data_IF_275563899044
#
_entry.id   IF_275563899044
#
_cell.length_a   1.000
_cell.length_b   1.000
_cell.length_c   1.000
_cell.angle_alpha   90.00
_cell.angle_beta   90.00
_cell.angle_gamma   90.00
#
_symmetry.space_group_name_H-M   'P 1'
#
loop_
_entity.id
_entity.type
_entity.pdbx_description
1 polymer ?
#
# COMPACT_ATOMS: atom_id res chain seq x y z
N UNK A 1 -43.80 8.65 -9.32
CA UNK A 1 -43.30 9.51 -7.92
C UNK A 1 -41.40 10.07 -8.15
N UNK A 2 -40.95 9.43 -9.37
CA UNK A 2 -39.62 9.67 -9.90
C UNK A 2 -39.58 10.86 -10.82
N UNK A 3 -40.19 11.17 -11.39
CA UNK A 3 -40.62 11.86 -12.61
C UNK A 3 -40.67 13.50 -12.42
N UNK A 4 -41.20 13.50 -11.03
CA UNK A 4 -41.43 14.97 -10.51
C UNK A 4 -39.84 15.36 -9.78
N UNK A 5 -38.98 14.03 -9.50
CA UNK A 5 -38.07 14.69 -8.54
C UNK A 5 -37.26 15.41 -9.40
N UNK A 6 -37.03 14.29 -10.66
CA UNK A 6 -35.79 14.88 -11.81
C UNK A 6 -36.54 16.06 -12.08
N UNK A 7 -37.52 16.48 -12.43
CA UNK A 7 -37.63 17.64 -13.09
C UNK A 7 -37.56 18.72 -12.69
N UNK A 8 -37.53 19.13 -11.02
CA UNK A 8 -37.31 19.44 -9.79
C UNK A 8 -36.07 19.92 -9.86
N UNK A 9 -35.42 18.79 -10.25
CA UNK A 9 -33.77 18.67 -10.29
C UNK A 9 -32.98 19.48 -11.33
N UNK A 10 -33.53 19.51 -12.17
CA UNK A 10 -33.20 20.03 -13.59
C UNK A 10 -33.66 21.46 -13.46
N UNK A 11 -35.14 21.73 -13.04
CA UNK A 11 -35.30 23.02 -13.08
C UNK A 11 -33.98 23.95 -12.14
N UNK A 12 -33.76 23.40 -11.06
CA UNK A 12 -33.25 23.60 -9.92
C UNK A 12 -31.56 23.95 -10.77
N UNK A 13 -31.07 23.05 -11.41
CA UNK A 13 -29.69 23.19 -11.99
C UNK A 13 -29.69 24.30 -13.08
N UNK A 14 -31.07 24.69 -14.18
CA UNK A 14 -31.17 25.87 -14.77
C UNK A 14 -31.10 26.65 -14.19
N UNK A 15 -31.89 26.88 -12.88
CA UNK A 15 -31.83 28.10 -12.44
C UNK A 15 -31.26 28.69 -11.77
N UNK A 16 -29.96 27.54 -11.21
CA UNK A 16 -28.87 28.08 -10.83
C UNK A 16 -27.70 28.89 -11.73
N UNK A 17 -27.40 28.25 -12.90
CA UNK A 17 -27.03 28.48 -14.04
C UNK A 17 -27.46 30.06 -14.51
N UNK A 18 -28.87 30.25 -15.09
CA UNK A 18 -29.15 31.22 -15.08
C UNK A 18 -28.71 32.52 -14.06
N UNK A 19 -28.89 32.77 -13.08
CA UNK A 19 -28.51 33.33 -11.75
C UNK A 19 -27.52 33.89 -11.89
N UNK A 20 -26.39 33.38 -12.48
CA UNK A 20 -24.69 34.23 -12.60
C UNK A 20 -24.81 34.31 -14.19
N UNK A 21 -25.77 34.25 -15.05
CA UNK A 21 -25.65 34.84 -16.30
C UNK A 21 -26.23 36.66 -16.09
N UNK A 22 -25.44 37.10 -17.72
CA UNK A 22 -26.01 38.65 -17.66
C UNK A 22 -27.14 38.51 -18.09
N UNK A 23 -28.08 37.83 -18.39
CA UNK A 23 -29.14 37.49 -18.54
C UNK A 23 -29.84 38.30 -17.15
N UNK A 24 -29.68 37.57 -16.37
CA UNK A 24 -30.48 37.55 -15.14
C UNK A 24 -30.38 38.83 -14.36
N UNK A 25 -29.15 39.56 -14.74
CA UNK A 25 -28.88 41.07 -14.18
C UNK A 25 -29.40 41.79 -15.04
N UNK A 26 -29.77 41.68 -16.36
CA UNK A 26 -30.46 42.25 -17.20
C UNK A 26 -32.24 42.55 -16.83
N UNK A 27 -32.64 41.42 -16.56
CA UNK A 27 -33.79 41.42 -16.24
C UNK A 27 -34.07 41.55 -14.84
N UNK A 28 -33.14 41.59 -13.89
CA UNK A 28 -33.31 42.58 -12.75
C UNK A 28 -33.49 44.15 -12.71
N UNK A 29 -32.37 44.15 -13.35
CA UNK A 29 -32.29 46.07 -13.97
C UNK A 29 -33.01 46.35 -14.74
N UNK A 30 -33.73 45.61 -15.33
CA UNK A 30 -35.42 45.73 -16.55
C UNK A 30 -36.92 46.07 -15.39
N UNK A 31 -36.44 45.47 -14.25
CA UNK A 31 -37.70 44.68 -13.06
C UNK A 31 -37.32 46.30 -12.73
N UNK A 32 -36.40 46.47 -12.48
CA UNK A 32 -36.01 47.79 -11.16
C UNK A 32 -36.22 49.39 -11.83
N UNK A 33 -36.27 49.48 -13.12
CA UNK A 33 -37.03 50.56 -13.76
C UNK A 33 -38.17 50.39 -14.46
N UNK A 34 -39.02 49.27 -14.08
CA UNK A 34 -40.58 49.80 -13.85
C UNK A 34 -40.70 50.02 -12.83
N UNK A 35 -40.44 49.73 -12.03
CA UNK A 35 -41.64 50.30 -10.53
C UNK A 35 -41.50 51.61 -10.43
N UNK A 36 -40.61 52.37 -11.51
CA UNK A 36 -41.35 53.97 -11.81
C UNK A 36 -42.37 54.08 -12.31
N UNK A 37 -42.49 53.50 -13.40
CA UNK A 37 -43.97 53.56 -13.97
C UNK A 37 -45.11 53.39 -12.86
N UNK A 38 -46.13 54.65 -13.68
CA UNK A 38 -47.43 54.66 -12.61
C UNK A 38 -48.71 53.44 -12.88
N UNK A 39 -48.43 52.73 -13.58
CA UNK A 39 -49.25 51.11 -13.95
C UNK A 39 -49.07 50.43 -12.85
N UNK A 40 -47.51 50.12 -12.26
CA UNK A 40 -47.21 49.40 -11.56
C UNK A 40 -47.75 50.08 -9.79
N UNK A 41 -48.69 49.00 -9.22
CA UNK A 41 -49.44 49.04 -8.40
C UNK A 41 -48.21 48.31 -6.90
N UNK A 42 -48.23 49.01 -5.32
CA UNK A 42 -47.34 47.89 -4.65
C UNK A 42 -48.48 47.11 -4.11
N UNK A 43 -49.22 46.84 -4.51
CA UNK A 43 -50.47 46.40 -3.67
C UNK A 43 -50.55 44.46 -4.97
N UNK A 44 -50.21 44.94 -6.01
CA UNK A 44 -50.01 44.15 -7.24
C UNK A 44 -48.61 43.90 -7.12
N UNK A 45 -47.80 44.26 -6.54
CA UNK A 45 -46.13 44.21 -7.58
C UNK A 45 -45.65 43.15 -8.18
N UNK A 46 -45.80 42.10 -7.80
CA UNK A 46 -45.28 40.44 -8.04
C UNK A 46 -46.23 40.09 -9.63
N UNK A 47 -46.87 40.59 -9.43
CA UNK A 47 -48.35 40.25 -10.50
C UNK A 47 -48.21 41.52 -12.04
N UNK A 48 -48.22 42.65 -11.72
CA UNK A 48 -47.83 43.85 -12.15
C UNK A 48 -46.39 43.42 -13.34
N UNK A 49 -45.22 43.25 -12.35
CA UNK A 49 -43.65 43.41 -12.73
C UNK A 49 -44.10 41.99 -13.58
N UNK A 50 -44.46 40.82 -13.42
CA UNK A 50 -44.78 39.50 -14.38
C UNK A 50 -45.50 39.96 -15.37
N UNK A 51 -46.68 40.52 -15.54
CA UNK A 51 -47.17 41.01 -16.59
C UNK A 51 -46.65 41.90 -17.24
N UNK A 52 -45.87 42.31 -17.14
CA UNK A 52 -44.83 43.79 -17.80
C UNK A 52 -43.78 43.33 -18.23
N UNK A 53 -42.66 42.17 -17.84
CA UNK A 53 -41.85 41.59 -18.24
C UNK A 53 -42.49 40.25 -19.14
N UNK A 54 -43.79 40.23 -19.31
CA UNK A 54 -44.37 39.41 -20.46
C UNK A 54 -44.50 40.25 -21.46
N UNK A 55 -45.03 41.28 -21.51
CA UNK A 55 -45.17 42.46 -22.68
C UNK A 55 -44.38 42.79 -23.11
N UNK A 56 -43.56 43.29 -22.73
CA UNK A 56 -41.86 43.67 -23.03
C UNK A 56 -40.78 42.81 -23.49
N UNK A 57 -41.77 41.23 -23.89
CA UNK A 57 -40.89 40.40 -24.75
C UNK A 57 -39.45 39.81 -23.86
N UNK A 58 -39.18 40.11 -22.57
CA UNK A 58 -38.44 39.52 -21.79
C UNK A 58 -38.62 38.17 -21.60
N UNK A 59 -40.29 37.10 -21.44
CA UNK A 59 -40.57 36.06 -21.60
C UNK A 59 -39.88 35.26 -22.64
N UNK A 60 -40.07 35.76 -23.69
CA UNK A 60 -40.12 35.20 -24.84
C UNK A 60 -37.78 35.04 -24.53
N UNK A 61 -37.26 36.19 -24.23
CA UNK A 61 -35.70 35.84 -23.90
C UNK A 61 -35.08 34.64 -22.99
N UNK A 62 -36.28 34.75 -21.85
CA UNK A 62 -35.45 33.94 -20.81
C UNK A 62 -35.87 32.67 -21.50
N UNK A 63 -37.53 32.03 -22.00
CA UNK A 63 -37.70 30.95 -22.58
C UNK A 63 -36.45 30.29 -23.75
N UNK A 64 -35.96 31.10 -24.90
CA UNK A 64 -34.83 30.72 -25.30
C UNK A 64 -33.27 30.81 -25.10
N UNK A 65 -32.81 31.28 -23.35
CA UNK A 65 -32.04 30.59 -22.47
C UNK A 65 -32.34 29.53 -21.89
N UNK A 66 -33.54 29.35 -21.53
CA UNK A 66 -34.26 27.94 -20.75
C UNK A 66 -33.86 26.69 -22.42
N UNK A 67 -34.23 27.39 -22.79
CA UNK A 67 -33.97 26.04 -24.42
C UNK A 67 -32.97 25.79 -24.87
N UNK A 68 -31.84 26.94 -24.37
CA UNK A 68 -30.58 26.81 -24.53
C UNK A 68 -29.59 26.03 -23.76
N UNK A 69 -29.80 26.48 -22.69
CA UNK A 69 -29.30 25.19 -21.28
C UNK A 69 -30.05 23.85 -21.61
N UNK A 70 -31.66 23.69 -21.79
CA UNK A 70 -31.81 22.18 -21.66
C UNK A 70 -31.31 21.34 -22.82
N UNK A 71 -31.08 22.24 -23.86
CA UNK A 71 -30.32 21.49 -25.25
C UNK A 71 -28.35 21.67 -24.75
N UNK A 72 -27.71 22.58 -24.16
CA UNK A 72 -26.51 22.43 -23.62
C UNK A 72 -26.37 20.80 -23.10
N UNK A 73 -25.52 19.86 -23.57
CA UNK A 73 -25.27 18.80 -23.12
C UNK A 73 -23.97 18.92 -21.85
N UNK A 74 -24.41 18.46 -20.37
CA UNK A 74 -23.62 18.91 -19.79
C UNK A 74 -22.04 17.81 -20.14
N UNK A 75 -20.66 18.47 -20.27
CA UNK A 75 -19.84 17.64 -20.60
C UNK A 75 -19.83 16.65 -20.03
N UNK A 76 -19.76 15.33 -20.78
CA UNK A 76 -19.89 13.73 -20.41
C UNK A 76 -19.09 13.80 -19.27
N UNK A 77 -19.26 13.73 -17.93
CA UNK A 77 -18.38 13.90 -17.07
C UNK A 77 -17.28 12.72 -17.13
N UNK A 78 -15.89 13.08 -17.09
CA UNK A 78 -14.96 12.10 -17.75
C UNK A 78 -15.40 10.73 -16.93
N UNK A 79 -15.51 9.89 -17.58
CA UNK A 79 -15.59 8.17 -16.88
C UNK A 79 -14.85 8.34 -15.42
N UNK A 80 -14.67 7.94 -14.46
CA UNK A 80 -13.83 7.99 -13.27
C UNK A 80 -12.50 7.35 -13.94
N UNK A 81 -11.22 7.59 -13.31
CA UNK A 81 -10.12 7.20 -13.92
C UNK A 81 -9.93 5.99 -13.31
N UNK A 82 -9.83 4.38 -13.76
CA UNK A 82 -9.26 3.36 -13.76
C UNK A 82 -8.73 3.33 -11.88
N UNK A 83 -9.44 2.39 -11.27
CA UNK A 83 -9.24 2.43 -9.86
C UNK A 83 -7.28 2.45 -10.05
N UNK A 84 -6.75 1.58 -11.01
CA UNK A 84 -5.50 1.64 -10.99
C UNK A 84 -5.01 3.15 -11.55
N UNK A 85 -5.33 4.10 -12.15
CA UNK A 85 -5.30 5.11 -12.23
C UNK A 85 -4.98 6.28 -11.12
N UNK A 86 -5.91 5.91 -10.24
CA UNK A 86 -5.84 6.35 -8.83
C UNK A 86 -4.96 5.69 -7.79
N UNK A 87 -4.36 4.75 -7.82
CA UNK A 87 -3.07 4.40 -7.47
C UNK A 87 -1.96 4.75 -7.46
N UNK A 88 -1.93 4.72 -8.97
CA UNK A 88 -0.61 4.73 -9.72
C UNK A 88 -1.23 5.94 -10.44
N UNK A 89 -0.31 7.33 -10.58
CA UNK A 89 -0.42 8.06 -11.79
C UNK A 89 0.20 7.97 -13.00
N UNK A 90 1.21 7.69 -12.81
CA UNK A 90 2.68 7.63 -13.56
C UNK A 90 2.10 6.28 -14.22
N UNK A 91 1.96 6.44 -15.78
CA UNK A 91 1.78 5.55 -16.40
C UNK A 91 3.54 4.58 -16.70
N UNK A 92 4.59 4.92 -16.81
CA UNK A 92 5.94 4.25 -17.03
C UNK A 92 5.70 3.70 -15.75
N UNK A 93 5.44 4.06 -14.21
CA UNK A 93 5.88 3.69 -13.15
C UNK A 93 5.14 2.53 -13.09
N UNK A 94 3.61 2.48 -13.50
CA UNK A 94 2.61 0.87 -13.53
C UNK A 94 3.53 0.27 -14.73
N UNK A 95 3.92 0.46 -15.47
CA UNK A 95 4.70 -0.52 -16.57
C UNK A 95 5.51 -1.37 -15.98
N UNK A 96 6.22 -0.55 -15.25
CA UNK A 96 7.37 -1.04 -14.35
C UNK A 96 7.23 -1.66 -13.03
N UNK A 97 6.31 -1.24 -12.52
CA UNK A 97 5.43 -2.38 -11.36
C UNK A 97 5.01 -3.68 -11.59
N UNK A 98 4.07 -3.38 -12.61
CA UNK A 98 3.73 -4.39 -13.72
C UNK A 98 4.96 -5.79 -14.18
N UNK A 99 5.94 -5.12 -14.44
CA UNK A 99 6.46 -6.00 -14.98
C UNK A 99 7.89 -6.82 -14.08
N UNK A 100 7.79 -5.94 -12.69
CA UNK A 100 8.52 -6.45 -11.69
C UNK A 100 8.10 -7.59 -11.35
N UNK A 101 6.22 -7.51 -11.18
CA UNK A 101 5.58 -8.21 -10.65
C UNK A 101 5.63 -9.76 -11.76
N UNK A 102 5.44 -9.08 -12.90
CA UNK A 102 5.62 -10.36 -13.62
C UNK A 102 7.28 -11.31 -13.51
N UNK A 103 8.04 -10.58 -13.20
CA UNK A 103 9.26 -11.10 -13.21
C UNK A 103 9.49 -12.32 -11.71
N UNK A 104 8.88 -11.48 -10.54
CA UNK A 104 8.85 -12.53 -9.56
C UNK A 104 7.99 -13.37 -9.78
N UNK A 105 6.74 -13.16 -10.45
CA UNK A 105 5.49 -14.72 -10.49
C UNK A 105 6.38 -15.57 -11.65
N UNK A 106 7.37 -14.82 -12.24
CA UNK A 106 7.77 -15.60 -13.31
C UNK A 106 8.89 -16.81 -12.47
N UNK A 107 9.52 -16.00 -11.41
CA UNK A 107 10.60 -16.67 -10.54
C UNK A 107 10.23 -17.84 -10.15
N UNK A 108 8.87 -17.79 -9.41
CA UNK A 108 8.07 -18.53 -8.53
C UNK A 108 7.98 -19.72 -8.97
N UNK A 109 6.82 -19.23 -10.46
CA UNK A 109 6.55 -20.64 -10.85
C UNK A 109 7.83 -21.89 -12.08
N UNK A 110 8.95 -21.01 -12.21
CA UNK A 110 9.76 -21.51 -12.64
C UNK A 110 10.06 -22.57 -11.25
N UNK A 111 10.53 -22.13 -10.38
CA UNK A 111 10.86 -22.99 -9.13
C UNK A 111 9.68 -23.85 -8.41
N UNK A 112 8.66 -23.17 -8.50
CA UNK A 112 7.36 -24.58 -8.45
C UNK A 112 7.45 -25.99 -9.47
N UNK A 113 7.63 -25.73 -10.24
CA UNK A 113 7.48 -26.48 -11.41
C UNK A 113 8.73 -27.32 -11.64
N UNK A 114 9.89 -26.83 -11.09
CA UNK A 114 11.02 -27.46 -11.19
C UNK A 114 11.46 -28.45 -9.55
N UNK A 115 10.33 -27.70 -8.69
CA UNK A 115 10.53 -29.04 -7.38
C UNK A 115 9.02 -29.72 -7.50
N UNK A 116 8.46 -29.41 -8.23
CA UNK A 116 7.03 -30.09 -8.93
C UNK A 116 6.04 -30.09 -8.03
N UNK A 117 5.83 -29.26 -7.20
CA UNK A 117 5.14 -28.41 -6.11
C UNK A 117 4.32 -27.55 -6.31
N UNK A 118 2.83 -27.71 -6.52
CA UNK A 118 2.11 -26.46 -7.08
C UNK A 118 1.25 -25.75 -5.97
N UNK A 119 1.52 -24.50 -6.75
CA UNK A 119 1.27 -23.34 -6.05
C UNK A 119 -0.14 -23.42 -5.19
N UNK A 120 -1.33 -24.03 -6.50
CA UNK A 120 -2.37 -24.21 -6.29
C UNK A 120 -3.07 -25.42 -6.46
N UNK A 121 -3.82 -26.39 -5.61
CA UNK A 121 -4.70 -27.55 -6.35
C UNK A 121 -6.17 -27.63 -5.92
N UNK A 122 -7.01 -27.99 -6.98
CA UNK A 122 -8.37 -27.69 -6.45
C UNK A 122 -8.75 -29.42 -5.73
N UNK A 123 -9.34 -29.33 -4.45
CA UNK A 123 -9.63 -30.64 -4.12
C UNK A 123 -11.25 -30.93 -4.73
N UNK A 124 -10.43 -32.36 -5.14
CA UNK A 124 -12.03 -32.53 -5.69
C UNK A 124 -12.77 -33.30 -5.06
N UNK A 125 -13.68 -31.93 -4.79
CA UNK A 125 -14.94 -32.48 -4.19
C UNK A 125 -15.82 -33.92 -5.04
N UNK A 126 -15.38 -35.19 -4.90
CA UNK A 126 -16.30 -36.25 -5.34
C UNK A 126 -17.47 -35.68 -5.36
N UNK A 127 -18.67 -35.21 -5.94
CA UNK A 127 -19.83 -35.11 -5.91
C UNK A 127 -20.63 -36.43 -5.93
N UNK A 128 -20.58 -36.41 -4.85
CA UNK A 128 -21.56 -38.07 -4.34
C UNK A 128 -23.14 -37.63 -3.35
N UNK A 129 -23.87 -37.88 -4.12
CA UNK A 129 -24.98 -37.54 -3.27
C UNK A 129 -26.14 -35.98 -2.93
N UNK A 130 -26.89 -35.77 -3.57
CA UNK A 130 -27.33 -34.61 -3.72
C UNK A 130 -28.94 -34.14 -2.74
N UNK A 131 -29.06 -33.09 -1.81
CA UNK A 131 -30.44 -32.68 -1.32
C UNK A 131 -30.39 -31.49 -1.70
N UNK A 132 -31.43 -30.60 -2.17
CA UNK A 132 -31.53 -29.21 -2.01
C UNK A 132 -32.21 -28.43 -0.75
N UNK A 133 -31.42 -27.46 -0.04
CA UNK A 133 -32.54 -26.93 0.54
C UNK A 133 -31.82 -25.60 1.00
N UNK A 134 -32.53 -24.29 1.19
CA UNK A 134 -32.79 -23.14 1.70
C UNK A 134 -31.38 -22.16 2.21
N UNK A 135 -31.64 -20.97 1.59
CA UNK A 135 -30.51 -20.00 1.92
C UNK A 135 -31.13 -19.20 3.28
N UNK A 136 -29.49 -19.01 3.73
CA UNK A 136 -29.23 -18.18 4.70
C UNK A 136 -28.00 -17.05 4.61
N UNK A 137 -28.00 -15.86 5.20
CA UNK A 137 -27.33 -14.51 4.51
C UNK A 137 -26.11 -15.07 5.69
N UNK A 138 -24.70 -15.59 4.55
CA UNK A 138 -23.77 -15.36 5.36
C UNK A 138 -23.08 -14.92 3.87
N UNK A 139 -22.11 -13.69 4.45
CA UNK A 139 -20.98 -13.20 3.77
C UNK A 139 -20.10 -14.07 3.37
N UNK A 140 -19.70 -13.86 2.17
CA UNK A 140 -18.92 -14.61 1.34
C UNK A 140 -17.69 -14.66 1.73
N UNK A 141 -17.37 -15.26 2.57
CA UNK A 141 -16.11 -15.80 3.01
C UNK A 141 -14.93 -16.31 1.76
N UNK A 142 -14.14 -15.62 0.67
CA UNK A 142 -13.71 -15.96 -0.13
C UNK A 142 -12.89 -17.15 0.31
N UNK A 143 -13.16 -18.38 -0.58
CA UNK A 143 -12.53 -19.40 -0.71
C UNK A 143 -10.90 -19.26 -0.61
N UNK A 144 -10.56 -19.29 0.58
CA UNK A 144 -8.84 -19.70 0.47
C UNK A 144 -8.64 -21.02 -0.57
N UNK A 145 -6.92 -20.60 -1.01
CA UNK A 145 -6.38 -21.44 -1.52
C UNK A 145 -6.86 -22.89 -1.07
N UNK A 146 -7.05 -23.59 -2.12
CA UNK A 146 -6.88 -25.45 -1.04
C UNK A 146 -5.60 -25.88 -1.10
N UNK A 147 -4.42 -25.09 -0.24
CA UNK A 147 -3.19 -25.31 -0.26
C UNK A 147 -3.27 -27.09 0.16
N UNK A 148 -2.50 -27.97 -0.16
CA UNK A 148 -2.37 -29.14 -0.09
C UNK A 148 -2.16 -29.40 1.36
N UNK A 149 -3.40 -30.18 2.01
CA UNK A 149 -3.60 -30.70 3.58
C UNK A 149 -2.35 -31.21 3.61
N UNK A 150 -1.59 -30.80 4.76
CA UNK A 150 0.11 -31.19 4.90
C UNK A 150 -0.90 -33.17 5.71
N UNK A 151 0.33 -33.90 5.96
CA UNK A 151 -0.21 -35.20 6.21
C UNK A 151 -0.24 -34.88 7.61
N UNK A 152 -1.11 -36.53 8.43
CA UNK A 152 -1.35 -35.86 9.82
C UNK A 152 -0.38 -36.33 10.76
N UNK A 153 0.43 -36.99 10.45
CA UNK A 153 1.81 -37.14 10.87
C UNK A 153 2.29 -35.85 11.46
N UNK A 154 2.80 -35.14 10.03
CA UNK A 154 3.30 -33.79 9.78
C UNK A 154 2.90 -32.90 10.89
N UNK A 155 1.40 -32.66 10.71
CA UNK A 155 0.83 -31.59 11.59
C UNK A 155 0.57 -32.29 12.69
N UNK A 156 0.87 -32.96 13.03
CA UNK A 156 1.11 -33.96 14.57
C UNK A 156 2.81 -33.05 15.06
N UNK A 157 3.56 -33.51 14.33
CA UNK A 157 4.97 -33.21 14.76
C UNK A 157 5.46 -31.27 14.87
N UNK A 158 4.55 -31.06 13.59
CA UNK A 158 4.90 -29.53 13.79
C UNK A 158 3.97 -28.99 14.72
N UNK A 159 2.88 -29.42 15.39
CA UNK A 159 2.23 -28.39 16.20
C UNK A 159 3.32 -29.18 17.70
N UNK A 160 3.39 -30.04 17.81
CA UNK A 160 4.43 -30.47 19.61
C UNK A 160 5.88 -29.22 19.11
N UNK A 161 6.38 -29.42 17.87
CA UNK A 161 7.54 -28.90 17.96
C UNK A 161 7.45 -27.01 17.53
N UNK A 162 6.11 -26.70 18.04
CA UNK A 162 6.00 -25.39 17.35
C UNK A 162 7.10 -24.26 17.66
N UNK A 163 6.88 -23.99 18.97
CA UNK A 163 8.07 -23.24 19.90
C UNK A 163 9.45 -23.99 19.80
N UNK A 164 10.13 -24.91 19.12
CA UNK A 164 11.12 -25.22 18.61
C UNK A 164 11.65 -25.39 17.62
N UNK A 165 10.86 -25.24 16.26
CA UNK A 165 11.02 -25.32 14.75
C UNK A 165 12.52 -24.56 14.22
N UNK A 166 12.91 -24.22 15.14
CA UNK A 166 14.37 -24.02 14.60
C UNK A 166 15.54 -25.11 15.07
N UNK A 167 14.89 -26.06 15.62
CA UNK A 167 16.03 -27.62 15.76
C UNK A 167 15.65 -28.13 14.77
N UNK A 168 14.49 -28.23 13.98
CA UNK A 168 14.21 -29.14 12.75
C UNK A 168 15.48 -28.30 11.42
N UNK A 169 16.03 -29.36 10.92
CA UNK A 169 16.76 -29.26 9.60
C UNK A 169 16.32 -29.84 8.29
N UNK A 170 14.99 -29.16 7.72
CA UNK A 170 14.72 -29.27 6.55
C UNK A 170 15.99 -29.31 5.19
N UNK A 171 16.14 -30.29 4.50
CA UNK A 171 16.86 -29.80 3.08
C UNK A 171 16.37 -28.76 2.28
N UNK A 172 17.19 -27.83 2.32
CA UNK A 172 16.81 -26.66 1.61
C UNK A 172 17.43 -26.42 0.92
N UNK A 173 18.09 -27.38 -0.04
CA UNK A 173 19.33 -27.28 -0.92
C UNK A 173 18.72 -26.84 -2.36
N UNK A 174 17.45 -27.56 -2.36
CA UNK A 174 17.04 -27.23 -4.13
C UNK A 174 15.92 -25.63 -3.88
N UNK A 175 15.54 -24.87 -3.00
CA UNK A 175 14.99 -23.85 -2.96
C UNK A 175 15.95 -22.56 -3.14
N UNK A 176 15.69 -21.98 -4.06
CA UNK A 176 16.69 -20.65 -4.16
C UNK A 176 15.75 -19.40 -3.97
N UNK A 177 16.38 -17.94 -3.02
CA UNK A 177 15.35 -17.12 -3.23
C UNK A 177 14.71 -16.78 -4.82
N UNK A 178 13.23 -16.38 -4.54
CA UNK A 178 12.64 -15.71 -5.34
C UNK A 178 13.22 -14.46 -6.50
N UNK A 179 13.52 -13.46 -5.57
CA UNK A 179 14.29 -12.31 -5.74
C UNK A 179 15.22 -12.05 -4.82
N UNK A 180 15.88 -11.24 -4.83
CA UNK A 180 16.93 -10.79 -3.96
C UNK A 180 16.54 -8.67 -4.02
N UNK A 181 16.49 -8.36 -2.68
CA UNK A 181 16.86 -6.44 -2.56
C UNK A 181 17.59 -6.01 -3.98
N UNK A 182 19.17 -6.72 -4.01
CA UNK A 182 19.75 -5.81 -5.48
C UNK A 182 18.79 -6.20 -6.59
N UNK A 183 18.44 -7.47 -6.84
CA UNK A 183 17.47 -7.33 -8.49
C UNK A 183 16.73 -6.52 -8.52
N UNK A 184 15.80 -6.42 -7.33
CA UNK A 184 14.92 -5.18 -7.23
C UNK A 184 15.61 -3.61 -7.40
N UNK A 185 16.89 -3.01 -6.80
CA UNK A 185 17.34 -2.04 -7.12
C UNK A 185 17.79 -1.48 -8.46
N UNK A 186 18.51 -3.22 -9.19
CA UNK A 186 18.62 -2.40 -10.74
C UNK A 186 17.49 -2.44 -11.22
N UNK A 187 16.41 -2.71 -11.00
CA UNK A 187 14.83 -2.38 -11.62
C UNK A 187 14.87 -0.76 -11.39
N UNK A 188 14.87 -0.25 -10.12
CA UNK A 188 14.71 0.98 -9.78
C UNK A 188 15.81 2.12 -10.20
N UNK A 189 16.97 1.19 -10.93
CA UNK A 189 18.42 1.95 -11.27
C UNK A 189 17.94 2.21 -12.94
N UNK A 190 17.16 1.26 -13.52
CA UNK A 190 16.91 1.17 -14.98
C UNK A 190 15.73 2.30 -15.22
N UNK A 191 14.89 2.61 -14.18
CA UNK A 191 13.68 3.31 -14.15
C UNK A 191 14.06 4.87 -15.16
N UNK A 192 13.22 5.08 -16.33
CA UNK A 192 13.56 6.46 -17.08
C UNK A 192 11.75 6.68 -17.01
N UNK A 193 12.26 8.03 -17.66
CA UNK A 193 11.11 9.09 -17.89
C UNK A 193 10.59 9.01 -19.46
N UNK A 194 9.48 8.73 -19.81
CA UNK A 194 9.48 8.73 -21.47
C UNK A 194 9.47 10.19 -21.77
N UNK A 195 9.10 10.96 -21.31
CA UNK A 195 8.70 12.87 -20.98
C UNK A 195 10.15 13.16 -20.75
N UNK A 196 11.02 12.47 -20.37
CA UNK A 196 12.47 13.52 -20.42
C UNK A 196 13.21 12.88 -21.10
N UNK A 197 14.04 13.43 -22.10
CA UNK A 197 14.86 13.29 -23.06
C UNK A 197 16.14 13.55 -22.89
N UNK A 198 16.57 12.88 -22.46
CA UNK A 198 18.04 12.83 -22.21
C UNK A 198 18.72 12.91 -23.51
N UNK A 199 18.27 14.27 -23.99
CA UNK A 199 19.11 14.82 -24.83
C UNK A 199 20.46 15.45 -24.37
N UNK A 200 21.52 15.20 -23.94
CA UNK A 200 22.91 15.54 -23.96
C UNK A 200 23.63 16.76 -23.06
N UNK A 201 22.63 17.35 -22.37
CA UNK A 201 22.76 18.62 -21.42
C UNK A 201 22.98 18.29 -19.99
N UNK A 202 24.36 17.67 -19.75
CA UNK A 202 24.94 18.00 -18.63
C UNK A 202 24.74 19.32 -17.82
N UNK A 203 23.16 19.90 -17.76
CA UNK A 203 23.01 20.25 -16.90
C UNK A 203 22.35 20.42 -15.80
N UNK A 204 22.63 21.69 -14.57
CA UNK A 204 23.05 21.81 -13.02
C UNK A 204 21.66 20.70 -12.73
N UNK A 205 20.57 20.37 -13.63
CA UNK A 205 19.26 19.76 -12.95
C UNK A 205 18.64 17.97 -13.38
N UNK A 206 20.47 17.29 -14.19
CA UNK A 206 20.72 16.13 -14.38
C UNK A 206 20.74 15.47 -12.99
N UNK A 207 19.68 14.31 -12.63
CA UNK A 207 19.99 13.70 -11.44
C UNK A 207 21.21 12.82 -11.30
N UNK A 208 22.35 13.89 -10.75
CA UNK A 208 23.94 13.19 -10.68
C UNK A 208 23.40 11.51 -10.25
N UNK A 209 22.89 10.83 -8.95
CA UNK A 209 22.47 10.31 -8.54
C UNK A 209 22.10 8.77 -9.16
N UNK A 210 21.41 7.66 -8.61
CA UNK A 210 21.74 6.15 -9.17
C UNK A 210 20.07 6.00 -9.75
N UNK A 211 19.14 6.62 -8.97
CA UNK A 211 17.84 6.49 -9.48
C UNK A 211 17.32 7.91 -10.44
N UNK A 212 17.33 7.89 -11.43
CA UNK A 212 16.70 9.50 -12.32
C UNK A 212 15.87 9.23 -12.88
N UNK A 213 14.58 9.50 -11.63
CA UNK A 213 13.11 9.74 -11.72
C UNK A 213 12.85 11.08 -11.65
N UNK A 214 12.03 12.14 -12.11
CA UNK A 214 12.08 13.54 -11.44
C UNK A 214 10.93 13.66 -10.44
N UNK A 215 10.89 13.04 -9.39
CA UNK A 215 9.86 12.97 -8.78
C UNK A 215 10.03 14.07 -7.61
N UNK A 216 8.95 14.93 -6.80
CA UNK A 216 9.53 15.90 -5.83
C UNK A 216 9.58 15.39 -4.53
N UNK A 217 10.90 15.26 -3.93
CA UNK A 217 11.00 14.85 -2.67
C UNK A 217 11.29 15.75 -1.10
N UNK A 218 10.99 15.33 -0.02
CA UNK A 218 11.06 16.60 0.76
C UNK A 218 12.51 16.75 1.51
N UNK A 219 12.63 18.38 1.35
CA UNK A 219 14.12 18.65 1.95
C UNK A 219 13.99 18.43 3.61
N UNK A 220 15.14 18.83 4.10
CA UNK A 220 15.24 18.61 5.48
C UNK A 220 13.87 19.80 6.26
N UNK A 221 13.84 20.92 6.00
CA UNK A 221 12.75 21.79 6.44
C UNK A 221 11.52 21.23 6.30
N UNK A 222 10.62 20.70 5.25
CA UNK A 222 9.87 19.79 4.69
C UNK A 222 9.87 18.75 5.73
N UNK A 223 11.09 17.90 6.23
CA UNK A 223 11.06 16.75 6.80
C UNK A 223 11.03 16.75 8.68
N UNK A 224 11.45 18.34 8.89
CA UNK A 224 11.45 18.85 10.13
C UNK A 224 9.81 19.47 10.07
N UNK A 225 8.91 19.27 9.64
CA UNK A 225 7.73 19.62 9.75
C UNK A 225 6.73 18.43 9.77
N UNK A 226 7.37 17.83 8.68
CA UNK A 226 6.56 16.58 8.70
C UNK A 226 6.46 15.86 9.77
N UNK A 227 7.83 15.30 10.37
CA UNK A 227 7.89 14.79 11.65
C UNK A 227 8.26 15.39 12.76
N UNK A 228 7.54 16.32 12.97
CA UNK A 228 7.44 17.38 14.23
C UNK A 228 7.75 16.73 15.40
N UNK A 229 6.69 15.67 15.26
CA UNK A 229 6.96 14.84 16.79
C UNK A 229 8.30 13.90 17.41
N UNK A 230 9.29 13.94 16.37
CA UNK A 230 10.65 13.60 16.43
C UNK A 230 11.44 14.65 16.31
N UNK A 231 11.40 16.00 16.67
CA UNK A 231 11.83 16.71 17.41
C UNK A 231 12.87 16.43 18.35
N UNK A 232 13.73 17.06 18.55
CA UNK A 232 14.48 16.90 20.04
C UNK A 232 13.71 17.70 21.25
N UNK A 233 13.25 18.72 20.93
CA UNK A 233 12.20 19.16 21.77
C UNK A 233 11.01 18.77 22.60
N UNK A 234 10.85 17.78 21.58
CA UNK A 234 9.30 16.43 22.07
C UNK A 234 9.95 15.75 22.76
N UNK A 235 9.55 15.56 24.34
CA UNK A 235 9.89 14.01 24.69
C UNK A 235 9.99 12.97 24.30
N UNK A 236 10.52 12.33 24.03
CA UNK A 236 11.25 10.93 23.25
C UNK A 236 11.11 9.54 24.29
N UNK A 237 10.10 8.82 24.18
CA UNK A 237 9.81 7.45 24.93
C UNK A 237 10.81 7.14 26.08
N UNK A 238 10.36 7.65 27.51
CA UNK A 238 10.55 7.06 28.34
C UNK A 238 11.96 7.27 28.84
N UNK A 239 13.50 7.72 27.83
CA UNK A 239 14.80 7.96 28.23
C UNK A 239 14.71 9.29 29.09
N UNK A 240 14.06 10.19 29.04
CA UNK A 240 13.73 11.43 29.55
C UNK A 240 14.04 11.10 31.02
N UNK A 241 14.77 11.07 31.91
CA UNK A 241 14.64 11.01 32.96
C UNK A 241 13.85 11.55 34.45
N UNK A 242 12.88 11.84 33.87
CA UNK A 242 11.31 13.04 34.72
C UNK A 242 10.20 12.39 34.00
N UNK A 243 9.86 11.48 33.81
CA UNK A 243 8.74 10.83 33.24
C UNK A 243 8.29 9.84 33.89
N UNK A 244 7.05 9.67 34.79
CA UNK A 244 6.76 8.31 35.20
C UNK A 244 5.95 7.66 34.62
N UNK A 245 5.75 6.22 34.33
CA UNK A 245 5.33 5.62 33.57
C UNK A 245 4.08 5.13 33.04
N UNK A 246 3.49 5.72 34.32
CA UNK A 246 1.75 5.49 34.26
C UNK A 246 1.21 6.68 33.15
N UNK A 247 2.30 8.13 33.56
CA UNK A 247 2.00 8.82 32.15
C UNK A 247 1.70 8.89 30.40
N UNK A 248 2.91 7.34 30.43
CA UNK A 248 2.93 6.69 28.99
C UNK A 248 2.20 6.13 28.39
N UNK A 249 1.50 5.65 28.96
CA UNK A 249 0.93 5.00 28.60
C UNK A 249 -0.73 5.65 28.05
N UNK A 250 -0.93 6.60 28.78
CA UNK A 250 -1.66 7.27 28.76
C UNK A 250 -1.84 8.32 27.68
N UNK A 251 -0.52 9.13 27.23
CA UNK A 251 -0.12 9.73 25.54
C UNK A 251 -0.01 8.87 24.47
N UNK A 252 0.15 7.38 24.89
CA UNK A 252 -0.26 6.68 23.52
C UNK A 252 -1.20 6.28 22.77
N UNK A 253 -2.49 6.41 23.81
CA UNK A 253 -3.25 6.47 23.86
C UNK A 253 -4.22 7.65 23.12
N UNK A 254 -3.77 8.87 23.19
CA UNK A 254 -4.06 10.17 22.48
C UNK A 254 -3.37 10.18 21.46
N UNK A 255 -1.71 10.08 21.20
CA UNK A 255 -1.64 10.39 19.93
C UNK A 255 -1.90 8.97 18.52
N UNK A 256 -2.17 7.75 18.84
CA UNK A 256 -3.18 7.20 18.74
C UNK A 256 -4.36 7.55 17.84
N UNK A 257 -5.09 8.81 18.69
CA UNK A 257 -6.12 8.97 18.20
C UNK A 257 -6.55 10.22 17.25
N UNK A 258 -4.97 11.26 17.56
CA UNK A 258 -4.86 11.84 16.72
C UNK A 258 -5.06 12.17 14.75
N UNK A 259 -4.48 10.90 14.61
CA UNK A 259 -4.20 10.37 13.45
C UNK A 259 -5.61 9.85 12.83
N UNK A 260 -6.75 9.96 13.58
CA UNK A 260 -7.91 9.30 13.32
C UNK A 260 -9.27 10.12 13.12
N UNK A 261 -9.26 11.32 12.44
CA UNK A 261 -10.31 11.93 12.23
C UNK A 261 -11.29 10.92 11.70
N UNK A 262 -12.25 10.32 11.83
CA UNK A 262 -13.15 9.76 11.63
C UNK A 262 -13.60 8.60 12.27
N UNK A 263 -13.77 8.03 13.22
CA UNK A 263 -14.77 6.73 13.96
C UNK A 263 -14.78 6.97 15.82
N UNK A 264 -15.77 7.21 16.14
CA UNK A 264 -16.03 7.24 17.39
C UNK A 264 -16.41 5.61 17.87
N UNK A 265 -15.53 5.20 18.51
CA UNK A 265 -15.79 3.88 19.64
C UNK A 265 -14.75 3.18 19.68
N UNK A 266 -13.67 3.16 20.26
CA UNK A 266 -12.61 1.96 20.23
C UNK A 266 -13.39 1.48 22.01
N UNK A 267 -13.16 -0.10 21.93
CA UNK A 267 -13.29 -0.67 22.89
C UNK A 267 -12.49 -1.19 24.03
N UNK A 268 -12.60 -1.37 25.23
CA UNK A 268 -11.51 -1.62 26.27
C UNK A 268 -9.99 -2.07 25.45
N UNK A 269 -9.29 -2.19 26.18
CA UNK A 269 -7.98 -2.62 25.43
C UNK A 269 -7.97 -4.21 25.88
N UNK A 270 -8.50 -4.79 26.92
CA UNK A 270 -8.93 -5.85 26.96
C UNK A 270 -9.59 -6.81 25.75
N UNK A 271 -10.47 -6.47 25.07
CA UNK A 271 -11.30 -6.87 24.00
C UNK A 271 -10.41 -6.90 22.91
N UNK A 272 -9.40 -6.33 22.58
CA UNK A 272 -8.68 -5.48 21.01
C UNK A 272 -8.11 -7.00 21.09
N UNK A 273 -6.89 -7.00 22.82
CA UNK A 273 -6.10 -8.22 22.81
C UNK A 273 -6.37 -9.21 22.45
N UNK A 274 -7.77 -10.14 23.79
CA UNK A 274 -8.19 -11.16 23.43
C UNK A 274 -8.46 -11.53 22.00
N UNK A 275 -9.15 -10.59 20.76
CA UNK A 275 -9.63 -10.76 20.07
C UNK A 275 -8.44 -10.61 19.08
N UNK A 276 -7.03 -10.39 19.31
CA UNK A 276 -5.43 -10.46 18.59
C UNK A 276 -5.06 -11.84 18.43
N UNK A 277 -4.92 -12.44 20.21
CA UNK A 277 -4.84 -13.65 20.44
C UNK A 277 -5.26 -14.73 19.62
N UNK A 278 -6.99 -14.52 19.78
CA UNK A 278 -7.64 -15.45 19.01
C UNK A 278 -7.62 -15.65 17.31
N UNK A 279 -6.56 -14.35 16.89
CA UNK A 279 -6.71 -14.24 15.37
C UNK A 279 -5.50 -15.23 14.97
N UNK A 280 -4.57 -15.04 15.67
CA UNK A 280 -3.20 -15.35 15.65
C UNK A 280 -3.05 -17.06 15.68
N UNK A 281 -4.08 -17.54 17.00
CA UNK A 281 -4.41 -19.08 16.93
C UNK A 281 -4.68 -19.53 15.63
N UNK A 282 -5.93 -18.80 15.08
CA UNK A 282 -6.68 -19.07 13.56
C UNK A 282 -5.64 -19.41 12.52
N UNK A 283 -4.95 -18.17 12.51
CA UNK A 283 -3.26 -18.29 11.29
C UNK A 283 -2.09 -19.12 11.53
N UNK A 284 -1.58 -19.64 13.06
CA UNK A 284 -1.27 -20.66 13.48
C UNK A 284 -2.10 -22.22 12.88
N UNK A 285 -3.14 -22.64 13.70
CA UNK A 285 -4.02 -23.34 12.79
C UNK A 285 -3.76 -23.56 11.32
N UNK A 286 -3.75 -22.44 10.71
CA UNK A 286 -3.40 -22.67 9.57
C UNK A 286 -2.11 -23.03 8.27
N UNK A 287 -1.56 -22.37 9.41
CA UNK A 287 0.10 -23.34 9.30
C UNK A 287 0.05 -24.31 9.29
N UNK A 288 -0.74 -25.17 10.58
CA UNK A 288 -0.26 -26.89 10.82
C UNK A 288 -0.84 -27.40 9.93
N UNK A 289 -2.38 -27.25 9.47
CA UNK A 289 -2.95 -27.66 8.61
C UNK A 289 -2.47 -27.60 6.86
N UNK A 290 -2.12 -27.04 6.28
CA UNK A 290 -1.95 -26.49 4.99
C UNK A 290 -0.28 -26.25 4.79
N UNK A 291 0.21 -27.11 3.95
CA UNK A 291 1.53 -26.58 3.65
C UNK A 291 1.59 -26.00 2.26
N UNK A 292 2.90 -24.66 2.10
CA UNK A 292 2.75 -23.72 1.13
C UNK A 292 3.96 -24.04 0.98
N UNK A 293 4.13 -23.92 -0.42
CA UNK A 293 5.79 -23.89 -0.94
C UNK A 293 6.57 -22.52 -0.97
N UNK A 294 6.09 -21.20 0.04
CA UNK A 294 6.49 -20.15 0.49
C UNK A 294 6.74 -20.17 2.31
N UNK A 295 6.86 -21.56 2.68
CA UNK A 295 7.31 -21.78 4.45
C UNK A 295 8.36 -22.57 3.93
N UNK A 296 8.94 -23.15 3.03
CA UNK A 296 10.59 -23.55 2.69
C UNK A 296 11.38 -22.19 2.62
N UNK A 297 10.62 -21.36 1.83
CA UNK A 297 10.80 -19.94 1.15
C UNK A 297 11.75 -19.35 3.01
N UNK A 298 10.61 -19.11 3.77
CA UNK A 298 10.68 -18.73 4.90
C UNK A 298 12.01 -19.29 5.84
N UNK A 299 11.69 -20.63 5.96
CA UNK A 299 12.60 -21.69 6.40
C UNK A 299 14.31 -21.34 6.03
N UNK A 300 14.22 -21.31 4.27
CA UNK A 300 15.60 -21.17 3.75
C UNK A 300 15.92 -19.64 4.64
N UNK A 301 15.40 -18.51 4.27
CA UNK A 301 15.60 -17.06 4.58
C UNK A 301 16.22 -17.09 6.04
N UNK A 302 15.39 -17.40 7.14
CA UNK A 302 15.76 -17.66 8.39
C UNK A 302 16.92 -18.19 8.73
N UNK A 303 17.01 -19.34 8.26
CA UNK A 303 18.11 -19.79 8.12
C UNK A 303 19.71 -19.38 7.67
N UNK A 304 19.07 -18.46 6.16
CA UNK A 304 20.75 -18.26 5.77
C UNK A 304 20.64 -17.13 6.16
N UNK A 305 20.00 -16.24 7.52
CA UNK A 305 20.33 -14.36 7.76
C UNK A 305 20.30 -14.73 9.21
N UNK A 306 19.42 -14.89 9.93
CA UNK A 306 19.04 -15.15 11.20
C UNK A 306 19.79 -16.19 12.23
N UNK A 307 19.96 -17.59 11.23
CA UNK A 307 20.68 -18.49 12.43
C UNK A 307 21.71 -18.57 12.42
N UNK A 308 22.97 -17.87 11.14
CA UNK A 308 23.60 -17.33 11.26
C UNK A 308 24.50 -16.24 11.68
N UNK A 309 23.45 -15.36 12.49
CA UNK A 309 24.04 -14.19 12.86
C UNK A 309 23.92 -13.94 15.14
N UNK A 310 25.32 -13.83 15.27
CA UNK A 310 25.53 -13.92 16.35
C UNK A 310 24.52 -13.12 17.18
N UNK A 311 23.44 -12.19 17.13
CA UNK A 311 23.01 -11.08 18.07
C UNK A 311 21.59 -11.93 17.66
N UNK A 312 21.27 -11.93 16.52
CA UNK A 312 19.46 -12.67 16.36
C UNK A 312 18.94 -14.31 16.43
N UNK A 313 20.25 -15.22 16.50
CA UNK A 313 19.96 -16.71 16.22
C UNK A 313 18.88 -16.75 17.62
N UNK A 314 19.04 -16.06 18.66
CA UNK A 314 18.11 -16.29 19.45
C UNK A 314 16.54 -16.41 19.57
N UNK A 315 16.23 -15.31 18.40
CA UNK A 315 14.96 -15.50 17.95
C UNK A 315 14.61 -15.91 16.49
N UNK A 316 14.76 -17.35 16.53
CA UNK A 316 14.80 -18.23 15.02
C UNK A 316 13.49 -18.02 15.39
N UNK A 317 12.98 -19.29 16.77
CA UNK A 317 11.50 -19.51 16.25
C UNK A 317 10.24 -18.43 16.74
N UNK A 318 11.13 -17.33 17.11
CA UNK A 318 10.04 -15.84 16.87
C UNK A 318 9.64 -15.75 15.25
N UNK A 319 10.67 -15.39 14.37
CA UNK A 319 10.74 -15.35 13.10
C UNK A 319 10.08 -16.69 12.73
N UNK A 320 10.16 -17.71 12.66
CA UNK A 320 9.37 -18.78 11.98
C UNK A 320 7.55 -18.59 12.35
N UNK A 321 7.52 -18.33 13.89
CA UNK A 321 5.93 -17.99 14.56
C UNK A 321 5.19 -16.63 13.75
N UNK A 322 6.12 -15.67 13.36
CA UNK A 322 6.01 -14.89 12.83
C UNK A 322 5.06 -14.76 10.91
N UNK A 323 5.83 -15.07 10.66
CA UNK A 323 6.00 -14.59 9.22
C UNK A 323 5.75 -16.53 8.45
N UNK A 324 5.69 -17.30 9.25
CA UNK A 324 4.54 -18.33 8.72
C UNK A 324 3.01 -17.91 8.55
N UNK A 325 2.33 -17.59 9.79
CA UNK A 325 1.69 -17.11 10.35
C UNK A 325 1.20 -15.47 9.64
N UNK A 326 2.08 -15.03 9.15
CA UNK A 326 2.48 -13.71 7.92
C UNK A 326 1.67 -13.83 6.75
N UNK A 327 2.34 -15.27 6.25
CA UNK A 327 2.06 -15.38 5.06
C UNK A 327 0.46 -16.01 4.76
N UNK A 328 0.01 -16.73 6.20
CA UNK A 328 -1.62 -16.76 5.72
C UNK A 328 -2.60 -16.28 5.78
N UNK A 329 -2.05 -14.73 6.44
CA UNK A 329 -3.41 -13.66 6.66
C UNK A 329 -3.75 -12.99 5.49
N UNK A 330 -5.28 -12.84 5.27
CA UNK A 330 -6.00 -12.66 4.05
C UNK A 330 -6.16 -10.99 4.00
N UNK A 331 -6.16 -10.55 5.43
CA UNK A 331 -6.25 -9.35 5.83
C UNK A 331 -5.00 -8.18 5.30
N UNK A 332 -3.86 -8.60 5.17
CA UNK A 332 -2.61 -8.18 4.80
C UNK A 332 -3.16 -7.84 3.12
N UNK A 333 -4.26 -8.42 2.75
CA UNK A 333 -4.64 -8.17 0.96
C UNK A 333 -4.98 -6.61 1.13
N UNK A 334 -5.63 -6.34 2.23
CA UNK A 334 -6.01 -4.65 2.25
C UNK A 334 -5.21 -3.77 1.64
N UNK A 335 -3.56 -4.16 2.08
CA UNK A 335 -3.02 -2.81 1.50
C UNK A 335 -2.97 -2.52 -0.02
N UNK A 336 -3.08 -3.59 -1.25
CA UNK A 336 -3.75 -3.53 -2.04
C UNK A 336 -4.71 -2.30 -2.78
N UNK A 337 -5.36 -2.08 -1.85
CA UNK A 337 -6.57 -1.39 -2.21
C UNK A 337 -5.95 0.14 -2.70
N UNK A 338 -5.08 0.73 -1.80
CA UNK A 338 -4.11 1.86 -1.95
C UNK A 338 -2.76 1.88 -2.62
N UNK A 339 -2.29 0.81 -2.59
CA UNK A 339 -0.93 0.55 -3.18
C UNK A 339 -1.02 -0.12 -4.70
N UNK A 340 0.07 0.53 -5.43
CA UNK A 340 0.57 0.52 -7.46
C UNK A 340 0.33 -0.79 -7.40
N UNK A 341 0.86 -2.24 -6.52
CA UNK A 341 1.28 -3.26 -6.74
C UNK A 341 0.00 -4.31 -6.46
N UNK A 342 -0.03 -5.40 -7.35
CA UNK A 342 -1.12 -6.03 -7.35
C UNK A 342 -1.19 -7.21 -7.05
N UNK A 343 -2.08 -8.20 -6.00
CA UNK A 343 -1.80 -9.51 -5.27
C UNK A 343 -1.45 -10.36 -6.74
N UNK A 344 -0.13 -11.01 -6.14
CA UNK A 344 0.21 -12.59 -7.05
C UNK A 344 -0.68 -13.26 -7.05
N UNK A 345 -0.65 -14.17 -8.52
CA UNK A 345 -2.18 -14.98 -8.63
C UNK A 345 -1.31 -16.01 -9.29
N UNK A 346 -2.20 -17.16 -8.40
CA UNK A 346 -1.92 -18.62 -8.99
C UNK A 346 -2.56 -19.00 -9.84
N UNK A 347 -2.83 -19.73 -10.75
CA UNK A 347 -3.39 -20.25 -11.59
C UNK A 347 -3.93 -22.27 -11.40
N UNK A 348 -5.03 -22.58 -11.30
CA UNK A 348 -5.30 -23.87 -10.78
C UNK A 348 -4.79 -24.59 -12.63
N UNK A 349 -4.04 -25.43 -12.42
CA UNK A 349 -4.38 -26.45 -13.82
C UNK A 349 -3.67 -26.03 -15.19
N UNK A 350 -2.61 -24.92 -14.73
CA UNK A 350 -2.01 -24.40 -16.11
C UNK A 350 -2.71 -24.29 -17.25
N UNK A 351 -4.02 -23.55 -16.88
CA UNK A 351 -4.69 -22.72 -18.06
C UNK A 351 -4.69 -20.79 -17.54
N UNK A 352 -3.30 -20.70 -17.91
CA UNK A 352 -2.96 -19.18 -18.15
C UNK A 352 -3.95 -18.32 -18.43
N UNK A 353 -4.55 -17.38 -18.01
CA UNK A 353 -5.33 -16.41 -18.40
C UNK A 353 -6.64 -16.42 -18.15
N UNK A 354 -7.15 -17.47 -17.17
CA UNK A 354 -8.06 -17.79 -16.95
C UNK A 354 -8.82 -16.91 -15.66
N UNK A 355 -9.44 -15.73 -15.24
CA UNK A 355 -9.81 -14.95 -14.80
C UNK A 355 -10.23 -15.62 -13.23
N UNK A 356 -11.23 -16.77 -13.74
CA UNK A 356 -12.18 -17.49 -12.80
C UNK A 356 -11.13 -18.92 -12.47
N UNK A 357 -10.32 -18.95 -12.78
CA UNK A 357 -9.33 -19.96 -12.27
C UNK A 357 -7.98 -19.57 -11.25
N UNK A 358 -8.30 -18.20 -10.77
CA UNK A 358 -7.24 -17.16 -10.60
C UNK A 358 -7.27 -16.90 -9.08
N UNK A 359 -6.42 -17.59 -8.54
CA UNK A 359 -6.38 -17.46 -6.83
C UNK A 359 -5.08 -17.02 -6.19
N UNK A 360 -5.14 -15.73 -5.17
CA UNK A 360 -3.92 -14.78 -4.23
C UNK A 360 -3.24 -16.35 -3.64
N UNK A 361 -1.54 -16.03 -4.01
CA UNK A 361 -0.79 -16.85 -3.38
C UNK A 361 0.42 -16.06 -3.39
N UNK A 362 1.00 -16.17 -2.18
CA UNK A 362 0.20 -16.73 -0.58
C UNK A 362 -0.92 -16.25 -0.28
N UNK A 363 -1.87 -16.20 0.98
CA UNK A 363 -2.87 -16.06 0.87
C UNK A 363 -3.01 -14.67 1.07
N UNK A 364 -1.63 -13.77 1.88
CA UNK A 364 -1.68 -12.66 2.36
C UNK A 364 -0.78 -12.05 1.16
N UNK A 365 -0.50 -12.53 -0.43
CA UNK A 365 -0.40 -11.47 -1.62
C UNK A 365 1.19 -11.31 -1.57
N UNK A 366 2.08 -11.77 -0.51
CA UNK A 366 3.34 -11.20 -0.76
C UNK A 366 4.33 -12.08 -0.71
N UNK A 367 5.32 -12.35 -1.76
CA UNK A 367 6.44 -13.44 -2.36
C UNK A 367 7.62 -12.74 -1.26
N UNK A 368 7.42 -13.71 -0.26
CA UNK A 368 9.07 -13.48 0.56
C UNK A 368 10.09 -13.75 -0.62
N UNK A 369 10.98 -12.65 -0.13
CA UNK A 369 12.55 -12.29 -0.37
C UNK A 369 13.83 -12.58 0.05
N UNK A 370 15.01 -12.34 -0.43
CA UNK A 370 16.35 -12.82 0.33
C UNK A 370 16.25 -11.60 1.58
N UNK A 371 16.37 -11.82 1.97
CA UNK A 371 16.57 -11.45 3.45
C UNK A 371 15.36 -10.61 4.40
N UNK A 372 13.86 -10.97 3.76
CA UNK A 372 12.82 -10.78 4.74
C UNK A 372 12.81 -10.78 5.39
N UNK A 373 13.38 -12.00 6.60
CA UNK A 373 13.36 -11.97 7.65
C UNK A 373 14.78 -11.52 8.47
N UNK A 374 15.46 -10.69 8.06
CA UNK A 374 16.24 -9.75 8.51
C UNK A 374 16.48 -8.50 8.30
N UNK A 375 17.10 -8.11 10.01
CA UNK A 375 17.81 -6.52 9.59
C UNK A 375 19.15 -6.29 8.86
N UNK A 376 19.05 -4.94 8.08
CA UNK A 376 19.99 -4.42 7.66
C UNK A 376 21.24 -4.38 7.85
N UNK A 377 22.12 -5.59 7.57
CA UNK A 377 23.48 -5.60 7.75
C UNK A 377 24.02 -4.87 6.60
N UNK A 378 24.53 -3.45 6.51
CA UNK A 378 25.28 -2.97 5.52
C UNK A 378 26.62 -4.47 6.06
N UNK A 379 26.80 -4.93 4.35
CA UNK A 379 28.33 -5.86 5.17
C UNK A 379 29.32 -5.22 6.05
N UNK A 380 29.20 -5.80 7.00
CA UNK A 380 30.25 -5.99 8.30
C UNK A 380 30.58 -7.86 8.28
N UNK A 381 30.90 -8.46 7.19
CA UNK A 381 31.96 -9.62 6.91
C UNK A 381 33.34 -8.71 7.99
N UNK A 382 33.37 -9.26 8.99
CA UNK A 382 34.72 -9.32 9.92
C UNK A 382 36.06 -8.91 9.15
N UNK A 383 36.35 -7.97 8.85
CA UNK A 383 37.83 -7.46 8.76
C UNK A 383 38.65 -8.52 9.20
N UNK A 384 38.95 -9.70 8.80
CA UNK A 384 40.11 -10.45 9.62
C UNK A 384 41.18 -9.62 9.27
N UNK A 385 42.45 -9.28 10.36
CA UNK A 385 43.54 -7.81 10.69
C UNK A 385 44.41 -8.43 9.71
N UNK A 386 44.41 -9.44 8.11
CA UNK A 386 45.71 -9.47 8.06
C UNK A 386 45.58 -9.72 5.94
N UNK A 387 44.48 -8.97 5.42
CA UNK A 387 44.83 -8.76 3.97
C UNK A 387 44.81 -7.65 3.52
N UNK A 388 46.29 -7.04 3.13
CA UNK A 388 45.71 -5.86 2.66
C UNK A 388 45.62 -5.33 1.49
N UNK A 389 44.03 -5.73 1.45
CA UNK A 389 43.51 -5.61 -0.07
C UNK A 389 41.83 -5.23 0.64
N UNK A 390 41.84 -3.56 0.77
CA UNK A 390 41.13 -3.01 0.71
C UNK A 390 39.54 -3.40 -0.88
N UNK A 391 39.21 -4.54 -0.72
CA UNK A 391 38.20 -4.36 -1.85
C UNK A 391 36.83 -3.95 -0.55
N UNK A 392 35.93 -2.47 -1.81
CA UNK A 392 35.32 -1.37 -0.81
C UNK A 392 34.25 -2.64 -1.25
N UNK A 393 33.42 -3.30 -0.38
CA UNK A 393 32.27 -3.61 -0.30
C UNK A 393 31.34 -2.64 -0.64
N UNK A 394 30.49 -2.49 -1.41
CA UNK A 394 29.30 -1.58 -1.55
C UNK A 394 28.38 -1.66 -0.77
N UNK A 395 28.44 -0.02 -0.18
CA UNK A 395 27.35 -0.04 1.16
C UNK A 395 26.10 -0.19 -0.12
N UNK A 396 25.77 -1.36 -0.04
CA UNK A 396 24.22 -1.43 -0.63
C UNK A 396 22.74 -0.47 0.07
N UNK A 397 22.52 0.34 -0.23
CA UNK A 397 21.48 1.33 0.30
C UNK A 397 20.24 1.77 0.21
N UNK A 398 20.13 -0.12 0.00
CA UNK A 398 18.64 -0.82 0.17
C UNK A 398 18.25 -1.29 1.93
N UNK A 399 19.43 -1.47 2.37
CA UNK A 399 18.92 -1.88 3.92
C UNK A 399 17.62 -0.85 4.71
N UNK A 400 16.66 -0.24 3.91
CA UNK A 400 15.53 0.23 4.43
C UNK A 400 14.17 -0.68 4.73
N UNK A 401 14.67 -2.19 4.81
CA UNK A 401 13.50 -2.99 4.94
C UNK A 401 13.75 -3.19 6.56
N UNK A 402 12.40 -2.59 7.28
CA UNK A 402 12.04 -2.94 8.58
C UNK A 402 12.02 -4.21 9.16
N UNK A 403 13.02 -4.88 9.94
CA UNK A 403 12.32 -6.44 9.99
C UNK A 403 11.61 -7.11 11.59
N UNK A 404 11.20 -8.11 11.46
CA UNK A 404 10.91 -8.59 12.79
C UNK A 404 11.87 -8.80 13.54
N UNK A 405 12.66 -9.09 13.35
CA UNK A 405 14.02 -9.33 14.19
C UNK A 405 13.91 -7.93 15.58
N UNK A 406 14.02 -7.18 15.36
CA UNK A 406 14.47 -6.18 16.03
C UNK A 406 13.35 -6.06 17.41
N UNK A 407 11.96 -6.16 16.83
CA UNK A 407 10.51 -6.47 17.47
C UNK A 407 11.01 -7.71 18.68
N UNK A 408 11.74 -8.32 18.34
CA UNK A 408 11.65 -9.62 19.06
C UNK A 408 12.12 -9.11 19.98
N UNK A 409 13.35 -8.43 20.40
CA UNK A 409 13.35 -7.82 21.71
C UNK A 409 12.93 -7.01 22.54
N UNK A 410 11.42 -6.04 21.85
CA UNK A 410 10.69 -5.28 22.35
C UNK A 410 9.48 -6.46 22.62
N UNK A 411 9.19 -7.92 22.25
CA UNK A 411 7.36 -8.18 22.61
C UNK A 411 8.41 -9.93 22.72
N UNK A 412 8.05 -10.15 24.01
CA UNK A 412 8.13 -11.33 24.07
C UNK A 412 7.02 -12.36 24.02
N UNK A 413 5.87 -12.48 23.21
CA UNK A 413 4.77 -13.19 22.66
C UNK A 413 4.36 -12.59 21.64
N UNK A 414 4.53 -13.87 20.68
CA UNK A 414 5.04 -14.24 19.25
C UNK A 414 3.57 -13.43 19.10
N UNK A 415 1.94 -14.00 19.59
CA UNK A 415 0.71 -13.13 19.21
C UNK A 415 0.47 -11.32 18.84
N UNK A 416 1.54 -10.81 20.37
CA UNK A 416 1.64 -9.48 20.39
C UNK A 416 2.55 -8.52 19.04
N UNK A 417 3.67 -9.79 19.24
CA UNK A 417 4.75 -9.43 18.12
C UNK A 417 4.14 -9.41 16.66
N UNK A 418 3.42 -10.64 16.53
CA UNK A 418 2.99 -10.56 15.30
C UNK A 418 1.63 -9.43 14.94
N UNK A 419 0.75 -9.11 16.04
CA UNK A 419 -0.33 -7.79 15.93
C UNK A 419 0.45 -6.55 15.30
N UNK A 420 1.66 -6.54 16.06
CA UNK A 420 2.23 -5.08 15.61
C UNK A 420 3.19 -5.23 14.09
N UNK A 421 3.99 -5.95 13.83
CA UNK A 421 4.42 -6.47 12.47
C UNK A 421 3.44 -6.15 11.30
N UNK A 422 2.42 -6.91 11.80
CA UNK A 422 0.88 -6.90 10.59
C UNK A 422 0.72 -5.41 10.29
N UNK A 423 0.64 -4.44 11.46
CA UNK A 423 0.60 -3.00 11.45
C UNK A 423 0.99 -2.08 10.83
N UNK A 424 2.42 -2.42 11.10
CA UNK A 424 3.86 -1.58 10.25
C UNK A 424 3.91 -2.18 9.23
N UNK A 425 4.22 -3.43 8.88
CA UNK A 425 3.34 -3.84 7.58
C UNK A 425 2.73 -3.22 6.54
N UNK A 426 1.58 -3.01 6.51
CA UNK A 426 0.05 -2.74 6.19
C UNK A 426 0.46 -0.86 6.24
N UNK A 427 0.92 -0.50 7.20
CA UNK A 427 1.09 0.50 7.32
C UNK A 427 2.36 1.89 6.05
N UNK A 428 3.52 0.89 6.33
CA UNK A 428 5.00 1.36 5.90
C UNK A 428 5.67 0.15 5.32
N UNK A 429 5.85 -1.14 5.52
CA UNK A 429 6.82 -1.62 4.90
C UNK A 429 6.07 -2.56 3.48
N UNK A 430 4.97 -2.09 2.85
CA UNK A 430 4.54 -2.93 2.27
C UNK A 430 5.31 -2.20 0.70
N UNK A 431 4.79 -0.90 0.98
CA UNK A 431 5.76 0.47 -0.04
C UNK A 431 6.94 0.21 -0.19
N UNK A 432 7.91 -0.70 0.49
CA UNK A 432 9.22 -0.70 0.18
C UNK A 432 9.65 -1.63 -1.16
N UNK A 433 8.76 -2.60 -1.23
CA UNK A 433 9.20 -3.72 -2.19
C UNK A 433 7.86 -3.12 -3.05
N UNK A 434 7.41 -2.17 -3.37
CA UNK A 434 6.53 -1.94 -4.65
C UNK A 434 7.11 -0.29 -5.57
N UNK A 435 7.15 -0.71 -6.49
CA UNK A 435 7.71 0.91 -7.67
C UNK A 435 6.30 1.54 -7.53
N UNK A 436 6.26 2.46 -7.04
CA UNK A 436 5.31 3.63 -6.66
C UNK A 436 6.13 5.07 -6.76
N UNK A 437 4.70 6.33 -7.51
CA UNK A 437 5.24 7.51 -7.33
C UNK A 437 5.03 7.98 -5.65
N UNK A 438 4.70 7.60 -4.72
CA UNK A 438 4.96 7.41 -3.37
C UNK A 438 5.72 8.07 -3.01
N UNK A 439 5.35 9.14 -2.24
CA UNK A 439 6.36 10.24 -1.47
C UNK A 439 7.22 9.13 0.04
N UNK A 440 6.16 8.14 0.40
CA UNK A 440 6.77 7.24 1.26
C UNK A 440 7.14 5.81 0.87
N UNK A 441 7.22 5.81 -0.75
CA UNK A 441 7.73 4.48 -1.16
C UNK A 441 9.41 4.68 -1.47
N UNK A 442 9.73 3.07 -1.91
CA UNK A 442 11.42 3.19 -2.04
C UNK A 442 12.22 4.05 -2.92
N UNK A 443 11.48 4.22 -4.05
CA UNK A 443 11.69 5.42 -5.23
C UNK A 443 11.96 6.48 -4.51
N UNK A 444 10.92 7.00 -3.80
CA UNK A 444 11.13 8.61 -3.55
C UNK A 444 12.31 8.83 -2.07
N UNK A 445 12.36 7.46 -1.20
CA UNK A 445 13.52 7.29 -0.13
C UNK A 445 14.98 7.00 -1.01
N UNK A 446 14.90 6.42 -1.77
CA UNK A 446 16.52 6.76 -2.57
C UNK A 446 16.51 8.03 -2.84
N UNK A 447 15.79 8.52 -3.64
CA UNK A 447 15.79 10.04 -4.26
C UNK A 447 16.14 11.44 -3.29
N UNK A 448 15.63 10.90 -2.01
CA UNK A 448 15.76 11.88 -1.11
C UNK A 448 17.06 11.43 -0.27
N UNK A 449 17.47 10.38 0.04
CA UNK A 449 18.20 9.83 0.04
C UNK A 449 19.87 10.75 -0.45
N UNK A 450 19.55 10.60 -2.11
CA UNK A 450 20.63 11.35 -2.88
C UNK A 450 20.33 12.79 -2.27
N UNK A 451 19.50 13.10 -2.84
CA UNK A 451 19.22 14.62 -2.62
C UNK A 451 19.76 15.07 -0.98
N UNK A 452 19.46 15.00 -0.32
CA UNK A 452 20.14 15.04 1.28
C UNK A 452 21.58 14.60 1.22
N UNK A 453 22.42 14.02 0.71
CA UNK A 453 23.59 13.63 0.79
C UNK A 453 24.28 14.69 -0.44
N UNK A 454 23.85 15.12 -1.12
CA UNK A 454 24.50 16.02 -2.05
C UNK A 454 24.36 17.36 -1.38
N UNK A 455 23.10 17.47 -0.46
CA UNK A 455 22.85 18.98 -0.17
C UNK A 455 23.69 19.24 1.00
N UNK A 456 23.70 18.28 1.84
CA UNK A 456 24.72 18.17 3.56
C UNK A 456 26.30 17.43 3.07
N UNK A 457 26.41 16.36 2.27
CA UNK A 457 27.78 16.14 2.38
C UNK A 457 28.23 16.29 0.99
N UNK A 458 28.52 17.10 0.29
CA UNK A 458 28.92 16.97 -1.43
C UNK A 458 30.05 16.47 -1.83
N UNK A 459 30.93 16.51 -0.54
CA UNK A 459 32.27 15.91 -1.09
C UNK A 459 32.16 14.53 -0.50
N UNK A 460 31.52 13.47 0.42
CA UNK A 460 31.00 12.25 0.55
C UNK A 460 30.50 11.64 -0.68
N UNK A 461 29.60 12.71 -1.60
CA UNK A 461 28.78 12.31 -2.81
C UNK A 461 30.17 12.08 -4.31
N UNK A 462 30.74 13.21 -3.82
CA UNK A 462 31.49 13.17 -5.21
C UNK A 462 32.50 12.46 -4.96
N UNK A 463 33.16 11.89 -3.95
CA UNK A 463 33.87 10.21 -3.42
C UNK A 463 33.64 9.42 -3.78
N UNK A 464 31.81 9.12 -3.42
CA UNK A 464 31.61 7.79 -3.93
C UNK A 464 31.40 7.81 -5.12
N UNK A 465 31.26 8.57 -5.77
CA UNK A 465 30.93 8.52 -7.15
C UNK A 465 32.70 8.46 -8.06
N UNK A 466 33.62 9.06 -7.57
CA UNK A 466 34.83 8.49 -8.25
C UNK A 466 35.26 7.75 -7.64
N UNK A 467 35.12 6.62 -6.93
CA UNK A 467 35.42 5.07 -6.41
C UNK A 467 34.22 4.24 -7.35
N UNK A 468 33.23 4.75 -7.79
CA UNK A 468 32.07 4.02 -8.41
C UNK A 468 31.32 3.23 -7.07
N UNK A 469 31.77 3.87 -5.80
CA UNK A 469 30.46 3.57 -4.93
C UNK A 469 28.94 4.34 -5.22
N UNK A 470 27.72 3.65 -5.52
CA UNK A 470 26.90 4.42 -5.38
C UNK A 470 26.24 4.35 -4.60
N UNK A 471 25.81 5.88 -3.85
CA UNK A 471 25.39 6.55 -2.79
C UNK A 471 24.00 5.78 -2.67
#
# INVERSE_FOLDING_TARGET
MEEGTELSGTIARVVQRLRGSHLHSQIERQAKDCLHRPEIKLESLKEDVRSFLKSSGWEKKLQNAVYRELHIQPPAGRPPAPPEHLKEPLAYMRRAQASWERRVLKSLNSMSAELGVPLARMAVRAAACGTPRCPGNTAPAQPLPSAPQRPAAEQQELASKWNEMGTDEPDLSRFRPVYAPKDFLEVLVSLRNPNHDSSEDVGAKSHWGLVHVPLNVRDIPQLRQAYAELNLNAGQLGIDDHVHPDLFENEYVQIGKKDGSSDRRSPPNGRRIRSDVTYYEQLKAGVIQHDLLVDNLIYKDVKLTASNDDYYFVFEDFLYQVLLCFSRDTAVLEHFKYNSATPPKSYVHGKVGDEQCAVVYPPNGVIPFHGFSMYGECASHRLEPHSETIEAAPLHPCTCFPPVAPLCFLYNEPSKLYSVFREMYIRYFFRLHSISSSLSGIVSLCLQFERLLQAHLPQLFYHLRQIGAQP
#
